data_IF_627967619334
#
_entry.id   IF_627967619334
#
_cell.length_a   1.000
_cell.length_b   1.000
_cell.length_c   1.000
_cell.angle_alpha   90.00
_cell.angle_beta   90.00
_cell.angle_gamma   90.00
#
_symmetry.space_group_name_H-M   'P 1'
#
loop_
_entity.id
_entity.type
_entity.pdbx_description
1 polymer ?
#
# COMPACT_ATOMS: atom_id res chain seq x y z
N UNK A 1 -38.54 51.63 6.62
CA UNK A 1 -38.85 50.31 6.52
C UNK A 1 -37.43 49.92 6.02
N UNK A 2 -36.84 49.14 6.68
CA UNK A 2 -35.30 48.08 6.57
C UNK A 2 -34.33 48.56 5.85
N UNK A 3 -33.58 49.14 7.12
CA UNK A 3 -32.39 48.03 7.01
C UNK A 3 -30.76 48.05 6.62
N UNK A 4 -29.47 48.50 6.74
CA UNK A 4 -28.97 47.83 6.56
C UNK A 4 -28.21 46.71 6.24
N UNK A 5 -26.95 46.11 5.82
CA UNK A 5 -25.78 45.61 5.89
C UNK A 5 -25.07 44.75 5.08
N UNK A 6 -23.67 44.72 5.30
CA UNK A 6 -22.59 44.78 4.59
C UNK A 6 -22.57 43.60 4.46
N UNK A 7 -22.28 42.90 3.59
CA UNK A 7 -21.40 41.45 3.00
C UNK A 7 -20.38 40.89 4.11
N UNK A 8 -20.56 39.59 4.93
CA UNK A 8 -20.42 38.97 5.79
C UNK A 8 -18.66 38.83 5.29
N UNK A 9 -17.71 38.95 6.43
CA UNK A 9 -16.70 37.81 6.67
C UNK A 9 -17.03 36.18 6.41
N UNK A 10 -16.05 35.56 5.62
CA UNK A 10 -15.97 33.97 5.95
C UNK A 10 -14.80 33.80 6.02
N UNK A 11 -14.14 33.94 7.00
CA UNK A 11 -12.90 33.16 7.65
C UNK A 11 -13.08 31.67 7.36
N UNK A 12 -12.74 31.17 6.68
CA UNK A 12 -12.49 29.33 6.72
C UNK A 12 -10.86 29.24 7.41
N UNK A 13 -11.69 28.87 8.76
CA UNK A 13 -11.15 27.88 9.64
C UNK A 13 -10.40 26.68 9.56
N UNK A 14 -9.08 26.73 9.21
CA UNK A 14 -8.44 25.85 8.55
C UNK A 14 -7.95 24.80 10.04
N UNK A 15 -8.75 23.95 10.40
CA UNK A 15 -8.60 22.99 11.84
C UNK A 15 -7.76 21.91 11.50
N UNK A 16 -6.47 22.25 12.34
CA UNK A 16 -5.64 21.73 12.56
C UNK A 16 -5.80 20.42 13.53
N UNK A 17 -5.96 19.37 12.78
CA UNK A 17 -6.16 18.28 13.09
C UNK A 17 -4.68 17.84 13.84
N UNK A 18 -4.25 18.28 15.23
CA UNK A 18 -3.32 17.59 16.24
C UNK A 18 -3.77 15.87 16.43
N UNK A 19 -3.22 15.25 15.62
CA UNK A 19 -3.19 14.18 15.61
C UNK A 19 -1.91 14.16 16.92
N UNK A 20 -2.54 13.40 18.47
CA UNK A 20 -2.02 13.11 18.91
C UNK A 20 -1.35 11.47 19.11
N UNK A 21 -0.09 11.47 18.30
CA UNK A 21 0.83 10.18 18.22
C UNK A 21 1.14 9.65 19.30
N UNK A 22 -0.02 8.74 20.02
CA UNK A 22 0.36 7.99 21.25
C UNK A 22 1.51 7.10 21.18
N UNK A 23 2.04 6.84 22.78
CA UNK A 23 3.49 6.06 22.77
C UNK A 23 3.12 4.34 22.19
N UNK A 24 2.03 4.05 21.35
CA UNK A 24 1.73 2.71 20.99
C UNK A 24 2.52 2.80 19.50
N UNK A 25 2.19 3.88 18.65
CA UNK A 25 2.71 3.84 17.18
C UNK A 25 4.17 3.68 17.63
N UNK A 26 5.55 3.75 18.34
CA UNK A 26 6.28 3.36 18.33
C UNK A 26 7.07 1.89 18.32
N UNK A 27 6.16 0.98 17.94
CA UNK A 27 6.35 -0.14 18.15
C UNK A 27 5.92 -1.44 16.78
N UNK A 28 5.41 -0.08 15.76
CA UNK A 28 5.05 -0.88 14.91
C UNK A 28 6.00 -0.65 13.48
N UNK A 29 7.37 0.00 14.01
CA UNK A 29 8.41 0.73 13.06
C UNK A 29 9.49 -0.04 13.21
N UNK A 30 9.34 -1.41 13.49
CA UNK A 30 10.62 -2.61 13.18
C UNK A 30 9.76 -3.50 12.15
N UNK A 31 11.10 -2.89 10.98
CA UNK A 31 10.78 -3.98 9.83
C UNK A 31 10.27 -4.16 9.14
N UNK A 32 9.51 -2.71 8.75
CA UNK A 32 9.27 -3.00 6.60
C UNK A 32 10.69 -3.02 5.97
N UNK A 33 11.10 -4.20 5.58
CA UNK A 33 11.66 -4.49 4.82
C UNK A 33 10.75 -4.68 3.12
N UNK A 34 11.25 -3.34 2.32
CA UNK A 34 10.61 -3.16 0.62
C UNK A 34 11.10 -4.68 -0.01
N UNK A 35 11.91 -5.62 0.10
CA UNK A 35 12.48 -6.42 -0.32
C UNK A 35 11.47 -7.74 0.08
N UNK A 36 10.80 -7.74 1.21
CA UNK A 36 9.80 -8.73 1.70
C UNK A 36 8.50 -8.53 1.64
N UNK A 37 8.28 -7.48 0.23
CA UNK A 37 6.88 -7.27 0.19
C UNK A 37 6.38 -8.09 -0.81
N UNK A 38 5.40 -9.11 -1.00
CA UNK A 38 5.00 -9.65 -1.97
C UNK A 38 3.87 -8.98 -2.76
N UNK A 39 3.66 -9.22 -4.01
CA UNK A 39 2.84 -8.71 -4.58
C UNK A 39 1.70 -9.84 -5.48
N UNK A 40 0.41 -9.56 -5.62
CA UNK A 40 -0.31 -10.17 -7.06
C UNK A 40 -0.30 -9.22 -8.58
N UNK A 41 -0.13 -10.08 -9.21
CA UNK A 41 0.27 -9.76 -10.61
C UNK A 41 -1.25 -9.89 -11.18
N UNK A 42 -1.79 -8.90 -11.97
CA UNK A 42 -2.00 -8.79 -13.32
C UNK A 42 -1.08 -8.36 -14.47
N UNK A 43 -0.93 -9.86 -16.01
CA UNK A 43 -0.57 -9.34 -16.92
C UNK A 43 -1.60 -9.61 -18.34
N UNK A 44 -0.87 -8.45 -19.00
CA UNK A 44 -1.81 -8.09 -20.13
C UNK A 44 -1.04 -8.67 -21.70
N UNK A 45 -1.56 -8.45 -22.71
CA UNK A 45 -1.25 -8.97 -23.88
C UNK A 45 -0.25 -7.42 -24.82
N UNK A 46 -0.75 -6.39 -24.28
CA UNK A 46 -0.38 -4.99 -24.82
C UNK A 46 0.08 -3.88 -23.86
N UNK A 47 0.81 -2.94 -23.82
CA UNK A 47 0.64 -1.82 -23.06
C UNK A 47 -0.47 -0.85 -22.76
N UNK A 48 -1.15 -1.11 -23.70
CA UNK A 48 -3.28 -0.95 -23.66
C UNK A 48 -3.68 -1.52 -22.68
N UNK A 49 -3.39 -2.80 -22.27
CA UNK A 49 -4.16 -3.65 -21.50
C UNK A 49 -5.35 -4.59 -22.22
N UNK A 50 -5.41 -4.58 -23.03
CA UNK A 50 -6.37 -5.09 -24.32
C UNK A 50 -6.99 -6.03 -23.77
N UNK A 51 -5.84 -7.04 -23.87
CA UNK A 51 -6.83 -8.78 -23.07
C UNK A 51 -5.73 -9.17 -22.05
N UNK A 52 -6.53 -9.53 -20.77
CA UNK A 52 -5.46 -10.35 -19.43
C UNK A 52 -5.24 -11.36 -20.29
N UNK A 53 -4.00 -11.78 -20.05
CA UNK A 53 -3.45 -13.06 -20.07
C UNK A 53 -3.49 -13.89 -18.48
N UNK A 54 -3.68 -13.29 -17.62
CA UNK A 54 -3.23 -13.83 -16.12
C UNK A 54 -3.25 -13.52 -15.15
N UNK A 55 -2.87 -13.83 -14.04
CA UNK A 55 -2.55 -14.00 -13.20
C UNK A 55 -1.39 -14.45 -12.41
N UNK A 56 -0.85 -14.22 -11.49
CA UNK A 56 0.22 -14.87 -10.73
C UNK A 56 0.55 -13.78 -9.18
N UNK A 57 1.24 -14.59 -8.21
CA UNK A 57 1.42 -14.02 -7.13
C UNK A 57 2.50 -14.63 -6.59
N UNK A 58 3.42 -13.29 -5.90
CA UNK A 58 4.33 -13.64 -5.28
C UNK A 58 4.17 -15.07 -4.34
N UNK A 59 5.53 -15.60 -3.35
CA UNK A 59 5.21 -16.31 -1.98
C UNK A 59 6.01 -16.18 -1.45
N UNK A 60 5.98 -16.28 0.06
CA UNK A 60 7.11 -16.36 0.87
C UNK A 60 7.48 -17.47 1.01
N UNK A 61 9.28 -17.64 0.57
CA UNK A 61 10.08 -18.65 0.95
C UNK A 61 10.92 -18.34 2.66
N UNK A 62 11.53 -19.60 3.25
CA UNK A 62 11.96 -19.67 4.31
C UNK A 62 12.96 -20.38 4.24
N UNK A 63 14.36 -20.06 5.20
CA UNK A 63 15.41 -20.98 4.49
C UNK A 63 16.24 -20.77 5.78
N UNK A 64 16.50 -21.76 7.06
CA UNK A 64 16.56 -21.42 8.43
C UNK A 64 15.79 -20.22 8.84
N UNK A 65 16.87 -19.17 9.01
CA UNK A 65 16.35 -17.62 9.66
C UNK A 65 16.03 -16.22 8.35
N UNK A 66 16.67 -17.50 7.51
CA UNK A 66 16.51 -16.23 6.28
C UNK A 66 14.58 -16.04 5.35
N UNK A 67 14.20 -15.26 5.57
CA UNK A 67 13.29 -14.82 4.69
C UNK A 67 13.79 -14.46 3.59
N UNK A 68 12.60 -14.80 2.23
CA UNK A 68 12.78 -13.97 0.72
C UNK A 68 11.84 -14.13 0.40
N UNK A 69 10.97 -13.43 -0.70
CA UNK A 69 10.46 -13.20 -1.80
C UNK A 69 10.29 -13.98 -3.05
N UNK A 70 9.86 -15.30 -3.35
CA UNK A 70 9.56 -15.93 -4.73
C UNK A 70 8.76 -15.00 -5.50
N UNK A 71 9.34 -14.66 -6.50
CA UNK A 71 8.59 -13.76 -7.74
C UNK A 71 8.26 -15.07 -8.80
N UNK A 72 7.12 -14.85 -9.08
CA UNK A 72 6.89 -16.07 -9.97
C UNK A 72 7.35 -15.34 -11.79
N UNK A 73 7.57 -16.14 -13.04
CA UNK A 73 7.51 -16.09 -13.77
C UNK A 73 6.22 -15.08 -15.28
N UNK A 74 6.75 -13.83 -15.22
CA UNK A 74 5.59 -13.54 -16.03
C UNK A 74 6.31 -13.28 -17.34
N UNK A 75 5.53 -13.62 -18.84
CA UNK A 75 5.92 -13.51 -20.37
C UNK A 75 5.79 -12.39 -20.38
N UNK A 76 5.51 -11.23 -19.95
CA UNK A 76 4.97 -10.31 -20.64
C UNK A 76 5.81 -8.71 -19.59
N UNK A 77 6.22 -7.99 -20.01
CA UNK A 77 6.56 -6.63 -19.39
C UNK A 77 4.86 -5.95 -18.70
N UNK A 78 4.29 -6.12 -19.72
CA UNK A 78 2.72 -5.24 -19.38
C UNK A 78 2.05 -5.90 -18.28
N UNK A 79 2.35 -5.79 -16.92
CA UNK A 79 1.48 -6.15 -15.74
C UNK A 79 1.51 -4.93 -14.58
N UNK A 80 0.14 -5.14 -14.47
CA UNK A 80 -0.15 -4.26 -12.78
C UNK A 80 0.40 -5.15 -11.88
N UNK A 81 1.23 -4.65 -10.53
CA UNK A 81 1.39 -5.19 -9.48
C UNK A 81 0.35 -4.59 -8.05
N UNK A 82 -0.10 -5.43 -7.44
CA UNK A 82 -0.47 -4.53 -6.05
C UNK A 82 -0.17 -5.60 -5.01
N UNK A 83 0.22 -4.60 -3.96
CA UNK A 83 0.63 -4.97 -2.54
C UNK A 83 -0.30 -6.22 -2.04
N UNK A 84 0.43 -7.34 -1.57
CA UNK A 84 -0.95 -8.23 -0.68
C UNK A 84 0.16 -8.41 0.63
N UNK A 85 1.09 -8.92 0.89
CA UNK A 85 1.83 -9.07 2.46
C UNK A 85 2.86 -8.81 2.53
N UNK A 86 3.48 -9.05 3.60
CA UNK A 86 4.88 -9.01 3.90
C UNK A 86 5.23 -10.30 4.22
N UNK A 87 6.66 -11.02 3.91
CA UNK A 87 7.17 -12.01 4.32
C UNK A 87 7.60 -11.85 5.85
N UNK A 88 7.68 -12.62 6.24
CA UNK A 88 8.09 -12.95 7.45
C UNK A 88 8.45 -14.58 8.40
N UNK A 89 9.64 -14.43 8.97
CA UNK A 89 9.61 -15.75 9.55
C UNK A 89 8.25 -16.02 11.06
N UNK A 90 7.54 -15.24 11.17
CA UNK A 90 6.55 -15.54 11.91
C UNK A 90 5.09 -16.14 10.85
N UNK A 91 5.49 -15.69 9.32
CA UNK A 91 4.36 -16.32 8.32
C UNK A 91 4.23 -15.28 7.70
N UNK A 92 3.38 -14.52 6.61
CA UNK A 92 2.78 -13.67 5.94
C UNK A 92 2.19 -12.73 6.90
N UNK A 93 2.16 -10.82 7.07
CA UNK A 93 1.27 -10.10 7.81
C UNK A 93 1.06 -9.21 6.98
N UNK A 94 -0.19 -8.44 6.81
CA UNK A 94 -0.63 -7.65 6.12
C UNK A 94 0.10 -6.42 6.33
N UNK A 95 0.76 -5.59 5.15
CA UNK A 95 1.12 -4.46 5.44
C UNK A 95 -0.09 -3.42 6.66
N UNK A 96 1.15 -2.01 7.08
CA UNK A 96 0.63 -1.24 8.37
C UNK A 96 -0.23 -0.60 7.56
N UNK A 97 -0.73 -0.28 6.23
CA UNK A 97 -1.18 0.73 5.89
C UNK A 97 -2.33 -0.31 5.10
N UNK A 98 -2.74 -1.20 4.95
CA UNK A 98 -3.82 -2.14 4.45
C UNK A 98 -5.16 -1.89 5.59
#
# INVERSE_FOLDING_TARGET
MKTFKRAVLSLAAAAAFSAAIGPAQALAVQSYDPDLIAYSYVYYADEAKTEVLGYASDRCGQSGSYVYVIRPYIPTPYYDQTQIFVCSGGGPYLPPDF
#
